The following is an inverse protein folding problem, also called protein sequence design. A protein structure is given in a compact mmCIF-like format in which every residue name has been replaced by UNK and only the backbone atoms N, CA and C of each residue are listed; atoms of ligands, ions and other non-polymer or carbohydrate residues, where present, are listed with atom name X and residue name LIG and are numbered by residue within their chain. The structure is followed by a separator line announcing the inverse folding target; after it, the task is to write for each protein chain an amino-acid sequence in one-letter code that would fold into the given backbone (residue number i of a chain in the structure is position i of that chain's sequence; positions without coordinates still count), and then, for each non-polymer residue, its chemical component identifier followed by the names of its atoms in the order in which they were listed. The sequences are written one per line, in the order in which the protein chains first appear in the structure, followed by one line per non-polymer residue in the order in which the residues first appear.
data_IF_748573935124
#
_entry.id   IF_748573935124
#
_cell.length_a   1.000
_cell.length_b   1.000
_cell.length_c   1.000
_cell.angle_alpha   90.00
_cell.angle_beta   90.00
_cell.angle_gamma   90.00
#
_symmetry.space_group_name_H-M   'P 1'
#
loop_
_entity.id
_entity.type
_entity.pdbx_description
1 polymer ?
#
# COMPACT_ATOMS: atom_id res chain seq x y z
N UNK A 1 15.11 4.26 -30.35
CA UNK A 1 15.09 3.38 -31.22
C UNK A 1 14.22 2.12 -30.87
N UNK A 2 14.17 1.68 -29.86
CA UNK A 2 13.56 -0.20 -29.36
C UNK A 2 12.63 0.15 -29.40
N UNK A 3 11.97 1.38 -29.13
CA UNK A 3 9.75 1.42 -29.26
C UNK A 3 9.57 1.48 -30.72
N UNK A 4 10.20 2.05 -31.73
CA UNK A 4 9.78 2.12 -33.03
C UNK A 4 9.85 0.32 -33.65
N UNK A 5 10.45 -0.49 -33.59
CA UNK A 5 11.03 -1.98 -33.77
C UNK A 5 10.09 -2.54 -33.12
N UNK A 6 9.20 -2.45 -32.24
CA UNK A 6 8.15 -3.15 -31.51
C UNK A 6 8.38 -4.18 -30.64
N UNK A 7 9.99 -3.79 -30.37
CA UNK A 7 10.64 -5.47 -29.20
C UNK A 7 10.72 -4.55 -27.98
N UNK A 8 9.98 -3.53 -27.88
CA UNK A 8 9.73 -3.00 -26.14
C UNK A 8 7.74 -2.23 -26.84
N UNK A 9 6.49 -2.52 -25.62
CA UNK A 9 5.68 -2.44 -26.01
C UNK A 9 5.50 -1.38 -24.77
N UNK A 10 6.50 -1.18 -24.24
CA UNK A 10 6.39 0.39 -23.08
C UNK A 10 7.32 -0.10 -22.54
N UNK A 11 7.36 0.45 -21.11
CA UNK A 11 8.05 1.03 -20.09
C UNK A 11 7.67 1.45 -19.21
N UNK A 12 7.75 0.79 -17.49
CA UNK A 12 7.05 1.44 -16.41
C UNK A 12 8.10 2.00 -15.66
N UNK A 13 7.67 3.45 -15.21
CA UNK A 13 8.60 4.44 -14.84
C UNK A 13 8.05 4.09 -12.90
N UNK A 14 9.34 2.95 -12.49
CA UNK A 14 8.33 2.90 -11.25
C UNK A 14 9.93 3.60 -10.45
N UNK A 15 9.85 5.43 -9.62
CA UNK A 15 10.39 6.03 -9.09
C UNK A 15 9.57 6.66 -8.53
N UNK A 16 10.60 7.27 -7.14
CA UNK A 16 10.05 8.13 -6.26
C UNK A 16 10.42 9.73 -7.29
N UNK A 17 9.45 10.21 -8.12
CA UNK A 17 9.52 11.59 -8.08
C UNK A 17 8.96 12.64 -6.99
N UNK A 18 9.91 12.51 -6.54
CA UNK A 18 10.18 13.64 -5.93
C UNK A 18 10.41 15.02 -6.94
N UNK A 19 9.17 15.86 -6.61
CA UNK A 19 9.50 17.51 -7.27
C UNK A 19 10.91 17.69 -6.90
N UNK A 20 11.62 18.43 -8.06
CA UNK A 20 12.48 19.06 -7.91
C UNK A 20 12.49 20.14 -7.12
N UNK A 21 11.89 19.74 -5.59
CA UNK A 21 12.49 20.72 -4.75
C UNK A 21 13.85 21.30 -4.66
N UNK A 22 14.00 22.40 -5.06
CA UNK A 22 15.57 22.96 -5.07
C UNK A 22 16.09 22.24 -3.71
N UNK A 23 17.10 21.14 -4.09
CA UNK A 23 18.01 20.62 -3.02
C UNK A 23 18.12 21.60 -2.56
N UNK A 24 18.66 22.05 -1.30
CA UNK A 24 19.15 23.16 -0.90
C UNK A 24 20.70 22.86 -0.83
N UNK A 25 21.37 24.08 -1.65
CA UNK A 25 22.28 24.38 -2.47
C UNK A 25 22.97 23.84 -1.56
N UNK A 26 24.07 22.74 -1.33
CA UNK A 26 25.08 22.08 -0.82
C UNK A 26 25.32 23.18 0.93
N UNK A 27 24.62 22.59 1.74
CA UNK A 27 25.22 23.36 3.00
C UNK A 27 25.75 22.21 3.16
N UNK A 28 27.02 21.93 2.48
CA UNK A 28 28.40 21.14 2.99
C UNK A 28 28.76 20.66 3.83
N UNK A 29 28.18 19.20 4.90
CA UNK A 29 28.40 18.46 5.84
C UNK A 29 29.45 18.92 6.37
N UNK A 30 30.72 19.84 5.69
CA UNK A 30 31.59 20.27 6.43
C UNK A 30 31.84 21.08 7.31
N UNK A 31 30.67 21.32 8.11
CA UNK A 31 30.58 21.78 9.42
C UNK A 31 30.10 21.08 10.95
N UNK A 32 30.41 19.35 10.39
CA UNK A 32 30.36 18.59 11.93
C UNK A 32 31.70 18.94 12.48
N UNK A 33 32.86 19.09 11.93
CA UNK A 33 33.73 19.31 12.74
C UNK A 33 34.17 20.54 13.32
N UNK A 34 33.17 21.70 13.34
CA UNK A 34 33.13 22.27 14.86
C UNK A 34 32.28 22.42 15.61
N UNK A 35 31.65 21.37 15.79
CA UNK A 35 30.23 21.29 16.59
C UNK A 35 31.33 20.76 17.76
N UNK A 36 31.42 21.88 18.86
CA UNK A 36 31.81 21.55 20.06
C UNK A 36 31.04 20.63 21.16
N UNK A 37 31.69 19.78 21.49
CA UNK A 37 31.09 18.17 22.31
C UNK A 37 30.07 18.23 23.31
N UNK A 38 29.90 20.23 23.78
CA UNK A 38 28.65 20.05 24.28
C UNK A 38 27.46 20.32 23.68
N UNK A 39 27.67 21.15 22.70
CA UNK A 39 26.66 21.60 21.29
C UNK A 39 25.95 20.21 20.92
N UNK A 40 27.34 19.20 20.92
CA UNK A 40 26.57 17.79 20.30
C UNK A 40 25.50 16.87 21.67
N UNK A 41 25.78 17.27 22.75
CA UNK A 41 25.47 16.48 23.91
C UNK A 41 24.28 17.63 23.86
N UNK A 42 23.99 18.42 23.91
CA UNK A 42 22.49 19.79 23.67
C UNK A 42 21.62 19.19 23.00
N UNK A 43 21.96 19.02 21.75
CA UNK A 43 21.34 18.49 20.69
C UNK A 43 20.81 17.04 20.18
N UNK A 44 21.60 16.33 21.09
CA UNK A 44 21.18 14.82 21.49
C UNK A 44 20.26 14.46 22.69
N UNK A 45 20.71 15.52 23.40
CA UNK A 45 19.42 15.97 24.91
C UNK A 45 17.84 16.11 24.50
N UNK A 46 17.78 16.98 23.54
CA UNK A 46 16.81 17.83 22.61
C UNK A 46 16.32 16.56 22.03
N UNK A 47 16.99 15.77 20.40
CA UNK A 47 16.44 14.52 19.81
C UNK A 47 15.75 13.99 21.13
N UNK A 48 16.55 13.14 21.91
CA UNK A 48 15.62 12.14 23.35
C UNK A 48 14.48 12.91 23.79
N UNK A 49 14.75 13.99 23.96
CA UNK A 49 13.46 15.06 24.44
C UNK A 49 12.11 14.68 23.42
N UNK A 50 12.44 14.84 21.86
CA UNK A 50 11.73 14.87 20.89
C UNK A 50 10.78 13.23 20.52
N UNK A 51 12.15 11.88 21.02
CA UNK A 51 11.78 11.10 20.90
C UNK A 51 11.28 10.94 22.15
N UNK A 52 11.20 11.31 23.13
CA UNK A 52 10.18 10.95 24.74
C UNK A 52 8.89 11.50 24.28
N UNK A 53 8.87 12.56 24.21
CA UNK A 53 7.36 13.45 23.83
C UNK A 53 6.61 12.88 22.34
N UNK A 54 7.62 12.35 21.55
CA UNK A 54 6.81 11.42 20.51
C UNK A 54 6.05 10.24 21.32
N UNK A 55 4.94 10.50 21.72
CA UNK A 55 3.75 9.42 22.54
C UNK A 55 4.24 8.45 21.28
N UNK A 56 4.42 7.27 22.05
CA UNK A 56 4.65 6.23 21.43
C UNK A 56 2.93 6.21 20.40
N UNK A 57 2.76 6.31 19.74
CA UNK A 57 1.61 6.15 18.66
C UNK A 57 1.15 4.46 18.95
N UNK A 58 0.45 3.87 19.73
CA UNK A 58 0.38 2.95 20.03
C UNK A 58 -0.77 2.49 18.51
N UNK A 59 0.53 1.64 17.50
CA UNK A 59 -0.07 1.63 16.37
C UNK A 59 -0.96 0.49 16.82
N UNK A 60 -2.33 0.62 16.57
CA UNK A 60 -3.93 0.48 16.65
C UNK A 60 -3.53 -1.51 15.50
N UNK A 61 -3.54 -2.59 16.61
CA UNK A 61 -3.56 -3.79 15.69
C UNK A 61 -4.51 -4.50 15.57
N UNK A 62 -5.17 -5.47 14.91
CA UNK A 62 -5.77 -6.10 15.08
C UNK A 62 -5.95 -7.63 14.12
N UNK A 63 -6.25 -8.32 15.28
CA UNK A 63 -6.28 -9.86 14.65
C UNK A 63 -7.58 -10.86 15.30
N UNK A 64 -8.97 -10.05 14.68
CA UNK A 64 -10.15 -10.19 15.53
C UNK A 64 -10.78 -10.86 13.85
N UNK A 65 -10.14 -10.70 12.75
CA UNK A 65 -10.47 -11.55 11.77
C UNK A 65 -10.98 -13.13 11.63
N UNK A 66 -12.68 -13.47 11.14
CA UNK A 66 -12.47 -14.84 11.10
C UNK A 66 -12.10 -15.70 10.90
N UNK A 67 -11.85 -16.80 11.17
CA UNK A 67 -11.59 -18.34 10.88
C UNK A 67 -11.65 -18.68 9.27
N UNK A 68 -12.47 -17.94 8.33
CA UNK A 68 -12.77 -18.47 7.17
C UNK A 68 -11.59 -17.35 6.54
N UNK A 69 -11.09 -17.03 7.12
CA UNK A 69 -10.04 -15.86 6.56
C UNK A 69 -9.14 -16.79 6.49
N UNK A 70 -8.66 -17.31 7.56
CA UNK A 70 -7.43 -18.30 7.40
C UNK A 70 -7.36 -19.44 6.84
N UNK A 71 -8.87 -19.91 6.97
CA UNK A 71 -8.82 -21.54 5.58
C UNK A 71 -8.51 -21.20 4.50
N UNK A 72 -9.41 -19.61 4.01
CA UNK A 72 -9.11 -19.20 2.54
C UNK A 72 -7.26 -19.43 2.18
N UNK A 73 -6.52 -18.43 3.24
CA UNK A 73 -5.26 -18.45 3.42
C UNK A 73 -4.22 -19.62 3.05
N UNK A 74 -4.71 -20.73 3.81
CA UNK A 74 -4.20 -21.95 4.17
C UNK A 74 -4.41 -22.84 2.38
N UNK A 75 -6.00 -22.80 2.20
CA UNK A 75 -5.82 -23.11 0.65
C UNK A 75 -5.12 -22.39 -0.43
N UNK A 76 -5.01 -20.99 -0.61
CA UNK A 76 -4.56 -20.10 -1.16
C UNK A 76 -2.87 -21.15 -1.14
N UNK A 77 -2.07 -20.73 0.19
CA UNK A 77 -0.88 -21.81 0.19
C UNK A 77 -1.09 -23.09 -0.10
N UNK A 78 -1.69 -24.12 -0.05
CA UNK A 78 -1.69 -25.38 -1.18
C UNK A 78 -1.83 -25.49 -2.20
N UNK A 79 -2.72 -24.47 -3.17
CA UNK A 79 -2.98 -24.36 -4.49
C UNK A 79 -1.58 -23.58 -4.81
N UNK A 80 -1.39 -22.73 -4.25
CA UNK A 80 0.07 -22.46 -4.84
C UNK A 80 1.39 -23.22 -4.87
N UNK A 81 1.31 -24.01 -3.89
CA UNK A 81 2.28 -24.90 -3.76
C UNK A 81 2.17 -25.88 -5.09
N UNK A 82 0.56 -26.41 -5.13
CA UNK A 82 0.61 -27.55 -6.19
C UNK A 82 1.03 -26.59 -7.89
N UNK A 83 1.33 -25.19 -7.87
CA UNK A 83 1.46 -24.89 -9.49
C UNK A 83 3.04 -24.51 -9.37
N UNK A 84 3.78 -25.13 -8.34
CA UNK A 84 5.14 -25.23 -8.11
C UNK A 84 5.71 -23.54 -7.79
N UNK A 85 4.89 -22.81 -6.86
CA UNK A 85 4.95 -21.43 -6.36
C UNK A 85 5.16 -20.25 -7.33
N UNK A 86 4.15 -20.09 -8.40
CA UNK A 86 4.59 -19.40 -9.61
C UNK A 86 3.74 -18.18 -9.86
N UNK A 87 2.69 -18.41 -8.53
CA UNK A 87 1.39 -17.66 -8.44
C UNK A 87 1.13 -16.79 -7.99
N UNK A 88 2.61 -16.62 -7.12
CA UNK A 88 2.35 -15.26 -6.12
C UNK A 88 4.22 -14.55 -5.66
N UNK A 89 3.64 -13.28 -5.45
CA UNK A 89 4.89 -12.28 -5.29
C UNK A 89 5.18 -12.72 -3.71
N UNK A 90 6.15 -12.07 -3.19
CA UNK A 90 6.79 -12.70 -1.29
C UNK A 90 5.94 -11.68 -0.83
N UNK A 91 5.45 -10.57 -1.05
CA UNK A 91 4.02 -10.27 -0.62
C UNK A 91 3.45 -11.12 -0.49
N UNK A 92 2.56 -11.54 -1.11
CA UNK A 92 1.83 -12.32 -1.16
C UNK A 92 1.65 -13.15 -0.52
N UNK A 93 2.72 -13.64 -0.35
CA UNK A 93 3.34 -15.62 0.78
C UNK A 93 3.79 -14.99 2.04
N UNK A 94 3.81 -13.65 2.04
CA UNK A 94 4.23 -13.62 3.65
C UNK A 94 2.61 -12.78 4.10
N UNK A 95 2.17 -12.31 3.32
CA UNK A 95 0.46 -12.09 3.92
C UNK A 95 -0.44 -13.39 4.20
N UNK A 96 -0.18 -14.48 3.59
CA UNK A 96 -0.59 -15.56 3.10
C UNK A 96 -0.70 -16.44 5.21
N UNK A 97 1.11 -16.15 4.69
CA UNK A 97 1.80 -16.75 6.15
C UNK A 97 1.48 -15.93 7.70
N UNK A 98 0.80 -14.69 7.86
CA UNK A 98 0.42 -13.62 8.91
C UNK A 98 -0.77 -14.12 8.73
N UNK A 99 -1.47 -14.03 8.22
CA UNK A 99 -3.04 -14.69 8.42
C UNK A 99 -3.10 -15.59 8.89
N UNK A 100 -2.49 -16.95 8.20
CA UNK A 100 -2.46 -18.40 8.46
C UNK A 100 -2.03 -18.23 10.09
N UNK A 101 -0.98 -17.40 11.34
CA UNK A 101 -0.25 -17.61 12.46
C UNK A 101 -1.43 -16.91 12.75
N UNK A 102 -2.94 -16.00 12.75
CA UNK A 102 -3.39 -14.77 12.89
C UNK A 102 -2.78 -14.19 13.39
N UNK A 103 -1.80 -13.37 13.21
CA UNK A 103 -0.41 -11.84 13.68
C UNK A 103 -2.19 -10.84 13.55
N UNK A 104 -1.26 -10.06 14.32
CA UNK A 104 -2.16 -8.69 14.59
C UNK A 104 -1.60 -7.89 13.56
N UNK A 105 -2.64 -7.32 12.68
CA UNK A 105 -2.36 -6.54 11.51
C UNK A 105 -2.47 -5.05 11.87
N UNK A 106 -1.97 -4.07 11.28
CA UNK A 106 -1.84 -2.67 11.83
C UNK A 106 -3.09 -2.06 10.54
N UNK A 107 -3.41 -0.71 11.10
CA UNK A 107 -4.68 -0.12 10.33
C UNK A 107 -4.06 -0.05 9.00
N UNK A 108 -3.00 0.42 8.45
CA UNK A 108 -2.00 0.20 7.41
C UNK A 108 -2.55 -0.87 5.95
N UNK A 109 -1.63 -2.01 7.28
CA UNK A 109 -1.72 -2.93 6.57
C UNK A 109 -3.62 -3.76 6.22
N UNK A 110 -4.61 -3.25 6.84
CA UNK A 110 -6.00 -3.30 6.74
C UNK A 110 -6.36 -2.70 5.57
N UNK A 111 -6.11 -1.64 5.47
CA UNK A 111 -6.53 -0.70 3.93
C UNK A 111 -5.84 -1.50 3.08
N UNK A 112 -4.52 -1.56 2.60
CA UNK A 112 -3.66 -2.19 1.45
C UNK A 112 -4.73 -3.69 1.35
N UNK A 113 -4.84 -4.47 2.23
CA UNK A 113 -5.46 -5.63 2.05
C UNK A 113 -6.57 -5.41 1.47
N UNK A 114 -7.98 -4.84 2.28
CA UNK A 114 -9.34 -4.31 1.33
C UNK A 114 -8.94 -3.57 0.10
N UNK A 115 -7.58 -2.88 -0.27
CA UNK A 115 -7.77 -2.06 -1.97
C UNK A 115 -7.28 -3.54 -2.89
N UNK A 116 -6.41 -4.10 -1.87
CA UNK A 116 -5.65 -5.70 -2.94
C UNK A 116 -7.12 -6.10 -3.74
N UNK A 117 -7.45 -6.73 -2.38
CA UNK A 117 -9.09 -7.54 -2.50
C UNK A 117 -10.06 -7.05 -3.49
N UNK A 118 -9.99 -5.83 -3.70
CA UNK A 118 -11.38 -5.02 -4.02
C UNK A 118 -11.11 -5.10 -5.47
N UNK A 119 -9.62 -4.74 -6.36
CA UNK A 119 -9.28 -4.89 -7.17
C UNK A 119 -9.06 -6.53 -7.74
N UNK A 120 -8.49 -7.29 -7.23
CA UNK A 120 -8.68 -9.10 -7.50
C UNK A 120 -9.41 -9.74 -7.44
N UNK A 121 -10.95 -9.09 -7.30
CA UNK A 121 -11.89 -10.02 -6.62
C UNK A 121 -12.21 -10.46 -8.04
N UNK A 122 -12.52 -9.57 -9.30
CA UNK A 122 -12.24 -9.33 -10.96
C UNK A 122 -12.20 -10.82 -11.83
N UNK A 123 -10.48 -11.29 -11.07
CA UNK A 123 -10.01 -12.38 -11.15
C UNK A 123 -10.01 -13.10 -10.26
N UNK A 124 -10.99 -13.52 -9.59
CA UNK A 124 -11.31 -14.80 -8.73
C UNK A 124 -12.15 -15.37 -9.68
N UNK A 125 -11.93 -17.14 -10.22
CA UNK A 125 -12.85 -17.87 -10.13
C UNK A 125 -12.22 -19.09 -9.48
N UNK A 126 -14.11 -19.42 -8.67
CA UNK A 126 -13.97 -20.37 -7.81
C UNK A 126 -13.33 -21.14 -8.72
N UNK A 127 -14.29 -21.98 -9.69
CA UNK A 127 -14.22 -22.94 -10.88
C UNK A 127 -12.27 -23.20 -10.70
N UNK A 128 -11.50 -22.28 -11.36
CA UNK A 128 -10.17 -22.55 -11.45
C UNK A 128 -9.25 -22.44 -10.57
N UNK A 129 -8.52 -23.69 -9.97
CA UNK A 129 -8.54 -23.38 -9.06
C UNK A 129 -6.81 -23.51 -8.98
N UNK A 130 -6.31 -23.63 -10.50
CA UNK A 130 -5.01 -23.52 -11.01
C UNK A 130 -4.52 -22.35 -11.69
N UNK A 131 -5.37 -20.66 -11.99
CA UNK A 131 -5.49 -20.04 -12.18
C UNK A 131 -4.62 -18.82 -11.29
N UNK A 132 -3.90 -18.17 -11.48
CA UNK A 132 -2.99 -17.32 -11.01
C UNK A 132 -3.91 -16.19 -9.90
N UNK A 133 -5.47 -15.97 -10.22
CA UNK A 133 -5.91 -14.42 -9.95
C UNK A 133 -6.31 -15.24 -8.78
N UNK A 134 -7.16 -16.64 -9.08
CA UNK A 134 -7.28 -16.98 -7.67
C UNK A 134 -6.72 -17.74 -6.63
N UNK A 135 -5.63 -18.16 -6.76
CA UNK A 135 -4.55 -18.46 -6.13
C UNK A 135 -4.64 -17.10 -5.07
N UNK A 136 -3.72 -15.97 -5.68
CA UNK A 136 -3.42 -14.98 -5.24
C UNK A 136 -4.69 -14.31 -4.56
N UNK A 137 -5.88 -14.40 -4.74
CA UNK A 137 -6.74 -13.72 -3.93
C UNK A 137 -7.36 -14.49 -2.75
N UNK A 138 -6.85 -15.72 -2.80
CA UNK A 138 -7.22 -16.92 -1.41
C UNK A 138 -5.76 -16.86 -0.77
N UNK A 139 -4.60 -16.55 -1.24
CA UNK A 139 -3.79 -15.92 -0.18
C UNK A 139 -3.83 -14.92 0.58
N UNK A 140 -4.33 -13.66 0.26
CA UNK A 140 -4.62 -12.24 1.13
C UNK A 140 -6.32 -13.23 1.64
N UNK A 141 -6.63 -13.88 1.79
CA UNK A 141 -7.94 -14.42 2.78
C UNK A 141 -9.29 -14.60 1.90
N UNK A 142 -9.20 -14.19 0.61
CA UNK A 142 -10.24 -14.44 -0.35
C UNK A 142 -11.72 -13.37 0.14
N UNK A 143 -12.46 -13.26 -0.11
CA UNK A 143 -13.95 -12.67 -0.18
C UNK A 143 -14.07 -12.52 1.80
N UNK A 144 -13.65 -13.39 2.35
CA UNK A 144 -14.01 -13.49 3.58
C UNK A 144 -12.73 -11.98 4.11
N UNK A 145 -12.01 -11.93 4.00
CA UNK A 145 -11.05 -11.31 4.53
C UNK A 145 -11.45 -9.72 3.72
N UNK A 146 -11.78 -9.73 2.87
CA UNK A 146 -12.14 -8.35 1.99
C UNK A 146 -13.50 -7.73 2.66
N UNK A 147 -14.52 -8.26 3.11
CA UNK A 147 -15.47 -7.92 4.06
C UNK A 147 -15.54 -7.85 5.39
N UNK A 148 -14.30 -8.64 5.94
CA UNK A 148 -13.86 -8.11 6.84
C UNK A 148 -13.11 -7.04 7.37
N UNK A 149 -11.94 -6.56 6.50
CA UNK A 149 -11.29 -5.27 6.28
C UNK A 149 -12.66 -4.11 5.77
N UNK A 150 -13.28 -4.39 5.17
CA UNK A 150 -14.28 -2.93 4.81
C UNK A 150 -15.08 -2.85 6.24
N UNK A 151 -15.53 -3.85 6.93
CA UNK A 151 -16.37 -3.72 8.22
C UNK A 151 -15.52 -2.90 9.48
N UNK A 152 -14.78 -3.25 9.49
CA UNK A 152 -13.14 -2.60 10.67
C UNK A 152 -13.32 -1.64 9.94
N UNK A 153 -12.35 -0.79 8.45
CA UNK A 153 -12.70 0.29 8.39
C UNK A 153 -13.61 1.14 8.29
N UNK A 154 -15.08 0.64 7.73
CA UNK A 154 -16.15 1.07 7.99
C UNK A 154 -16.43 1.94 9.67
N UNK A 155 -16.12 1.09 10.59
CA UNK A 155 -16.66 1.27 12.19
C UNK A 155 -15.15 1.68 12.52
N UNK A 156 -14.19 2.13 11.81
CA UNK A 156 -12.89 2.84 12.39
C UNK A 156 -13.13 4.26 11.59
N UNK A 157 -14.30 4.83 10.63
CA UNK A 157 -14.57 5.50 9.87
C UNK A 157 -13.53 6.36 8.54
N UNK A 158 -12.49 5.18 8.47
CA UNK A 158 -11.20 5.30 7.80
C UNK A 158 -11.99 5.42 5.88
N UNK A 159 -12.83 4.19 5.97
CA UNK A 159 -13.68 3.80 4.53
C UNK A 159 -14.35 5.29 4.06
N UNK A 160 -15.03 6.04 4.76
CA UNK A 160 -15.20 7.20 4.54
C UNK A 160 -14.33 8.58 3.93
N UNK A 161 -13.47 9.00 4.66
CA UNK A 161 -12.37 9.44 4.58
C UNK A 161 -11.62 8.87 3.24
N UNK A 162 -11.56 8.14 2.93
CA UNK A 162 -11.08 7.43 1.32
C UNK A 162 -11.75 7.83 0.06
N UNK A 163 -12.95 7.37 0.57
CA UNK A 163 -13.96 7.72 -0.88
C UNK A 163 -14.16 9.03 -0.65
N UNK A 164 -14.11 10.17 0.27
CA UNK A 164 -14.52 11.21 0.14
C UNK A 164 -13.49 11.77 -0.89
N UNK A 165 -11.83 11.97 0.14
CA UNK A 165 -10.84 11.84 -1.07
C UNK A 165 -11.04 11.54 -2.15
N UNK A 166 -11.05 10.06 -2.92
CA UNK A 166 -11.58 9.96 -4.07
C UNK A 166 -12.22 11.35 -4.72
N UNK A 167 -13.35 11.06 -4.42
CA UNK A 167 -14.13 12.37 -5.10
C UNK A 167 -14.06 13.42 -5.40
N UNK A 168 -13.04 13.91 -4.06
CA UNK A 168 -12.42 15.18 -4.03
C UNK A 168 -11.71 15.67 -5.54
N UNK A 169 -10.97 14.54 -5.51
CA UNK A 169 -9.65 14.64 -6.98
C UNK A 169 -10.09 14.58 -8.37
N UNK A 170 -11.11 13.58 -8.03
CA UNK A 170 -12.69 13.02 -9.02
C UNK A 170 -12.85 14.54 -9.92
N UNK A 171 -13.42 15.32 -8.72
CA UNK A 171 -14.28 16.58 -9.02
C UNK A 171 -12.99 17.76 -9.58
N UNK A 172 -11.95 17.84 -9.51
CA UNK A 172 -11.00 18.69 -9.45
C UNK A 172 -10.49 18.20 -11.00
N UNK A 173 -10.52 16.75 -11.30
CA UNK A 173 -9.60 16.60 -12.21
C UNK A 173 -11.27 16.87 -13.44
N UNK A 174 -12.48 16.39 -13.20
CA UNK A 174 -13.23 17.05 -14.15
C UNK A 174 -13.45 18.45 -14.51
N UNK A 175 -13.54 18.96 -12.94
CA UNK A 175 -13.59 20.51 -13.16
C UNK A 175 -12.23 21.29 -14.45
N UNK A 176 -10.94 20.75 -13.93
CA UNK A 176 -9.94 20.75 -15.10
C UNK A 176 -10.43 20.81 -16.16
N UNK A 177 -10.90 19.16 -16.69
CA UNK A 177 -11.46 19.01 -18.17
C UNK A 177 -12.19 19.78 -18.73
N UNK A 178 -13.30 20.00 -17.65
CA UNK A 178 -14.35 20.88 -18.31
C UNK A 178 -13.78 22.48 -19.02
N UNK A 179 -12.43 23.10 -17.82
CA UNK A 179 -12.16 24.14 -18.75
C UNK A 179 -11.34 23.86 -20.10
N UNK A 180 -10.73 22.76 -20.15
CA UNK A 180 -10.31 22.62 -21.10
C UNK A 180 -10.96 22.76 -22.50
N UNK A 181 -11.95 21.69 -22.50
CA UNK A 181 -12.87 21.49 -23.49
C UNK A 181 -13.99 23.14 -24.15
N UNK A 182 -14.00 23.40 -22.73
CA UNK A 182 -14.35 25.16 -23.08
C UNK A 182 -13.79 26.08 -24.00
N UNK A 183 -12.28 25.73 -23.89
CA UNK A 183 -11.23 26.82 -24.13
C UNK A 183 -11.07 26.27 -25.65
N UNK A 184 -11.32 25.17 -25.72
CA UNK A 184 -11.22 24.53 -27.44
C UNK A 184 -12.11 24.78 -28.11
N UNK A 185 -13.26 24.91 -27.82
CA UNK A 185 -14.96 25.25 -28.66
C UNK A 185 -14.99 26.73 -28.38
N UNK A 186 -14.75 27.13 -28.07
CA UNK A 186 -14.13 29.03 -28.45
C UNK A 186 -13.22 29.10 -29.31
N UNK A 187 -12.37 28.74 -30.23
CA UNK A 187 -11.26 28.61 -30.96
C UNK A 187 -11.72 27.57 -32.69
#
# INVERSE_FOLDING_TARGET
EFVKTGKVKGFSIEGYFADKAERPKDQTINDLSNIKENDAEELLSEIKGIIRDTTVVKLKTYNDYPQSVINNAKRGIELNKKVNNKCATLVGKNRARQLVAKEKLSLSTIKRLYSYLSRAETYYDPKDNEACGTISFLLWGGKSAKNWAESKLKSLGELKLYSQKVNDDFAIINDRLGYATREMAEK
#
